data_IF_652992023692
#
_entry.id   IF_652992023692
#
_cell.length_a   1.000
_cell.length_b   1.000
_cell.length_c   1.000
_cell.angle_alpha   90.00
_cell.angle_beta   90.00
_cell.angle_gamma   90.00
#
_symmetry.space_group_name_H-M   'P 1'
#
loop_
_entity.id
_entity.type
_entity.pdbx_description
1 polymer ?
#
# COMPACT_ATOMS: atom_id res chain seq x y z
N UNK A 1 8.16 -25.84 -22.12
CA UNK A 1 6.45 -26.06 -22.18
C UNK A 1 5.97 -24.17 -22.42
N UNK A 2 5.62 -24.20 -23.78
CA UNK A 2 4.71 -22.74 -23.78
C UNK A 2 3.45 -23.31 -22.62
N UNK A 3 2.84 -21.75 -21.81
CA UNK A 3 2.08 -21.99 -21.24
C UNK A 3 1.05 -21.27 -22.69
N UNK A 4 -0.21 -21.94 -22.59
CA UNK A 4 -1.59 -21.31 -23.65
C UNK A 4 -1.78 -20.50 -22.60
N UNK A 5 -2.44 -19.21 -22.44
CA UNK A 5 -2.73 -18.55 -21.02
C UNK A 5 -4.53 -18.86 -21.58
N UNK A 6 -5.09 -19.48 -19.88
CA UNK A 6 -6.17 -19.60 -20.04
C UNK A 6 -6.70 -18.37 -19.80
N UNK A 7 -7.96 -18.24 -21.14
CA UNK A 7 -8.79 -16.61 -20.84
C UNK A 7 -10.03 -17.40 -20.16
N UNK A 8 -10.61 -16.15 -19.32
CA UNK A 8 -11.23 -16.74 -18.54
C UNK A 8 -12.01 -15.29 -18.64
N UNK A 9 -13.36 -14.95 -19.25
CA UNK A 9 -14.51 -14.29 -19.86
C UNK A 9 -14.76 -13.66 -18.88
N UNK A 10 -14.92 -12.51 -18.68
CA UNK A 10 -15.95 -12.23 -17.73
C UNK A 10 -17.30 -11.72 -18.27
N UNK A 11 -18.51 -11.48 -17.98
CA UNK A 11 -19.44 -11.41 -18.17
C UNK A 11 -19.77 -10.03 -18.17
N UNK A 12 -19.75 -8.94 -18.77
CA UNK A 12 -20.01 -7.41 -18.42
C UNK A 12 -21.21 -6.81 -17.25
N UNK A 13 -22.45 -7.91 -17.32
CA UNK A 13 -23.21 -7.08 -16.78
C UNK A 13 -22.84 -8.01 -15.38
N UNK A 14 -21.96 -8.95 -15.26
CA UNK A 14 -21.34 -8.74 -13.81
C UNK A 14 -21.11 -8.21 -13.30
N UNK A 15 -21.23 -7.51 -11.92
CA UNK A 15 -19.88 -6.87 -11.22
C UNK A 15 -20.15 -7.42 -10.05
N UNK A 16 -19.12 -7.45 -9.76
CA UNK A 16 -18.10 -7.79 -8.37
C UNK A 16 -17.86 -6.68 -7.14
N UNK A 17 -18.53 -7.30 -6.22
CA UNK A 17 -18.54 -6.70 -4.60
C UNK A 17 -17.36 -6.91 -4.29
N UNK A 18 -16.16 -5.98 -4.47
CA UNK A 18 -14.63 -6.34 -3.53
C UNK A 18 -14.92 -5.23 -2.67
N UNK A 19 -14.28 -5.93 -1.31
CA UNK A 19 -14.13 -5.69 0.15
C UNK A 19 -12.28 -4.70 0.08
N UNK A 20 -11.15 -5.31 -1.18
CA UNK A 20 -9.70 -5.79 -1.02
C UNK A 20 -8.96 -6.24 -2.10
N UNK A 21 -8.05 -5.92 -2.11
CA UNK A 21 -7.32 -6.31 -3.11
C UNK A 21 -6.06 -7.00 -2.84
N UNK A 22 -5.27 -7.82 -3.05
CA UNK A 22 -4.60 -8.96 -2.47
C UNK A 22 -3.78 -9.21 -4.21
N UNK A 23 -2.51 -8.44 -4.26
CA UNK A 23 -1.44 -8.98 -5.20
C UNK A 23 -0.33 -8.76 -5.31
N UNK A 24 0.16 -9.96 -5.78
CA UNK A 24 2.13 -10.25 -5.92
C UNK A 24 2.47 -9.37 -7.44
N UNK A 25 1.50 -8.95 -8.49
CA UNK A 25 1.57 -8.07 -9.45
C UNK A 25 1.91 -6.25 -9.09
N UNK A 26 2.39 -5.65 -10.17
CA UNK A 26 1.84 -4.20 -9.96
C UNK A 26 0.38 -3.76 -9.45
N UNK A 27 0.23 -3.34 -8.66
CA UNK A 27 -0.82 -2.68 -8.06
C UNK A 27 -1.72 -1.94 -8.91
N UNK A 28 -1.26 -0.88 -9.83
CA UNK A 28 -1.55 0.06 -10.68
C UNK A 28 -2.64 -1.22 -11.90
N UNK A 29 -1.84 -2.10 -12.67
CA UNK A 29 -2.18 -2.63 -13.24
C UNK A 29 -3.56 -3.47 -13.30
N UNK A 30 -3.21 -3.97 -11.76
CA UNK A 30 -3.99 -4.86 -11.39
C UNK A 30 -5.70 -3.77 -11.40
N UNK A 31 -5.23 -3.30 -10.71
CA UNK A 31 -6.66 -2.31 -10.65
C UNK A 31 -7.23 -1.19 -11.94
N UNK A 32 -6.29 -0.95 -12.86
CA UNK A 32 -7.42 -1.17 -14.12
C UNK A 32 -7.60 -2.20 -14.46
N UNK A 33 -7.49 -3.75 -14.75
CA UNK A 33 -8.04 -4.74 -14.67
C UNK A 33 -9.18 -4.77 -13.92
N UNK A 34 -9.28 -4.31 -12.99
CA UNK A 34 -10.54 -4.55 -11.80
C UNK A 34 -11.35 -3.48 -12.30
N UNK A 35 -11.08 -2.77 -12.78
CA UNK A 35 -12.37 -1.55 -13.04
C UNK A 35 -13.48 -2.27 -13.88
N UNK A 36 -13.04 -3.30 -14.88
CA UNK A 36 -14.17 -3.67 -16.22
C UNK A 36 -15.02 -4.70 -15.21
N UNK A 37 -14.69 -5.16 -13.89
CA UNK A 37 -15.30 -5.96 -13.44
C UNK A 37 -16.36 -5.78 -12.00
N UNK A 38 -15.45 -4.51 -11.49
CA UNK A 38 -15.85 -4.27 -9.96
C UNK A 38 -17.05 -3.12 -10.14
N UNK A 39 -17.65 -3.57 -8.98
CA UNK A 39 -19.23 -2.78 -8.56
C UNK A 39 -18.64 -1.50 -7.88
N UNK A 40 -19.25 -0.35 -8.21
CA UNK A 40 -18.89 0.72 -7.88
C UNK A 40 -18.84 1.02 -6.31
N UNK A 41 -20.05 0.15 -6.26
CA UNK A 41 -20.42 -0.13 -4.17
C UNK A 41 -18.60 -0.68 -3.30
N UNK A 42 -17.91 -1.11 -4.48
CA UNK A 42 -16.59 -1.38 -3.62
C UNK A 42 -15.72 -0.73 -3.25
N UNK A 43 -16.36 0.89 -3.75
CA UNK A 43 -15.21 1.90 -3.56
C UNK A 43 -15.71 3.09 -2.67
N UNK A 44 -14.85 3.55 -1.58
CA UNK A 44 -13.19 2.87 -1.32
C UNK A 44 -13.26 1.69 -0.59
N UNK A 45 -11.75 0.98 -1.26
CA UNK A 45 -11.57 -0.20 -0.67
C UNK A 45 -11.08 -0.07 0.50
N UNK A 46 -11.10 -1.02 1.31
CA UNK A 46 -11.04 -1.39 2.76
C UNK A 46 -9.61 -1.45 2.82
N UNK A 47 -9.03 -2.74 1.91
CA UNK A 47 -7.71 -2.69 2.30
C UNK A 47 -7.28 -3.37 0.71
N UNK A 48 -5.44 -2.64 0.51
CA UNK A 48 -5.29 -2.78 -1.01
C UNK A 48 -3.55 -3.60 0.19
N UNK A 49 -3.09 -4.75 -0.75
CA UNK A 49 -2.15 -5.33 -0.14
C UNK A 49 -1.43 -5.97 -1.45
N UNK A 50 -0.03 -4.82 -1.41
CA UNK A 50 0.80 -5.33 -3.00
C UNK A 50 2.13 -4.78 -3.12
N UNK A 51 2.41 -5.14 -4.48
CA UNK A 51 4.21 -4.77 -4.54
C UNK A 51 4.29 -3.09 -4.83
N UNK A 52 4.76 -2.67 -4.48
CA UNK A 52 5.23 -1.12 -5.05
C UNK A 52 5.27 -1.58 -6.75
N UNK A 53 4.65 -0.57 -7.51
CA UNK A 53 5.07 -0.26 -9.01
C UNK A 53 6.86 0.17 -8.96
N UNK A 54 7.08 -0.88 -9.98
CA UNK A 54 8.61 -0.75 -10.29
C UNK A 54 8.74 0.56 -11.18
N UNK A 55 7.67 0.23 -12.70
CA UNK A 55 8.14 1.09 -13.92
C UNK A 55 7.90 2.65 -13.53
N UNK A 56 6.84 3.33 -13.19
CA UNK A 56 6.33 4.54 -12.49
C UNK A 56 6.72 5.10 -11.46
N UNK A 57 7.72 4.35 -10.32
CA UNK A 57 8.01 5.00 -9.45
C UNK A 57 6.67 5.93 -8.14
N UNK A 58 5.55 5.40 -8.41
CA UNK A 58 4.43 6.40 -7.93
C UNK A 58 3.46 5.94 -7.56
N UNK A 59 2.55 5.71 -6.72
CA UNK A 59 0.74 5.21 -6.89
C UNK A 59 -0.02 5.95 -7.20
N UNK A 60 -0.44 6.03 -9.09
CA UNK A 60 -0.88 6.74 -9.36
C UNK A 60 -2.26 6.73 -9.16
N UNK A 61 -2.79 5.93 -9.47
CA UNK A 61 -4.30 5.08 -9.60
C UNK A 61 -5.35 5.64 -8.12
N UNK A 62 -5.97 5.84 -8.55
CA UNK A 62 -6.66 6.89 -7.35
C UNK A 62 -7.02 5.78 -6.46
N UNK A 63 -7.64 4.90 -6.59
CA UNK A 63 -8.29 3.72 -5.65
C UNK A 63 -7.17 3.27 -4.60
N UNK A 64 -5.70 3.13 -5.10
CA UNK A 64 -4.69 3.20 -4.20
C UNK A 64 -4.56 4.12 -3.25
N UNK A 65 -4.51 5.32 -3.89
CA UNK A 65 -5.03 6.63 -2.50
C UNK A 65 -6.31 6.34 -1.61
N UNK A 66 -7.39 5.98 -2.14
CA UNK A 66 -8.42 5.90 -1.14
C UNK A 66 -8.66 4.98 -0.51
N UNK A 67 -7.95 3.97 -0.54
CA UNK A 67 -7.95 2.97 0.36
C UNK A 67 -7.96 3.25 1.65
N UNK A 68 -8.73 2.25 2.76
CA UNK A 68 -8.44 2.56 3.94
C UNK A 68 -7.08 2.45 4.61
N UNK A 69 -6.71 1.07 3.70
CA UNK A 69 -5.39 0.68 4.62
C UNK A 69 -4.65 -0.05 3.00
N UNK A 70 -3.30 0.46 3.52
CA UNK A 70 -2.47 0.46 1.91
C UNK A 70 -1.34 -0.42 2.55
N UNK A 71 -1.35 -1.47 2.14
CA UNK A 71 0.24 -3.04 2.60
C UNK A 71 1.30 -2.62 1.77
N UNK A 72 2.40 -2.25 1.88
CA UNK A 72 3.73 -2.24 0.35
C UNK A 72 4.66 -3.15 0.61
N UNK A 73 4.11 -4.26 -0.53
CA UNK A 73 5.72 -4.98 -0.29
C UNK A 73 7.05 -4.84 -1.49
N UNK A 74 7.45 -4.92 -1.73
CA UNK A 74 8.85 -5.26 -2.60
C UNK A 74 10.84 -4.10 -2.22
N UNK A 75 10.86 -3.45 -3.18
CA UNK A 75 12.41 -3.05 -3.36
C UNK A 75 12.62 -2.00 -3.99
N UNK A 76 11.68 -0.90 -3.97
CA UNK A 76 11.98 0.45 -4.38
C UNK A 76 13.80 1.09 -4.41
N UNK A 77 14.78 0.78 -4.48
CA UNK A 77 15.82 1.06 -4.49
C UNK A 77 15.75 2.32 -5.04
N UNK A 78 16.12 3.37 -4.72
CA UNK A 78 15.99 4.93 -4.74
C UNK A 78 14.65 5.56 -5.28
N UNK A 79 13.49 5.06 -4.19
CA UNK A 79 12.58 6.07 -3.78
C UNK A 79 12.77 6.87 -2.80
N UNK A 80 11.72 7.60 -2.74
CA UNK A 80 11.83 8.72 -1.45
C UNK A 80 10.90 8.46 -1.13
N UNK A 81 10.86 7.61 0.46
CA UNK A 81 9.94 7.22 0.63
C UNK A 81 8.63 7.81 1.29
N UNK A 82 9.53 9.05 1.92
CA UNK A 82 9.52 9.79 2.81
C UNK A 82 8.10 10.73 2.12
N UNK A 83 8.55 11.37 0.34
CA UNK A 83 7.99 11.70 0.11
C UNK A 83 6.24 11.17 -0.16
N UNK A 84 6.59 9.85 -0.75
CA UNK A 84 5.70 9.10 -1.00
C UNK A 84 4.51 8.53 -0.16
N UNK A 85 5.35 8.96 1.55
CA UNK A 85 4.26 8.54 2.59
C UNK A 85 3.38 9.98 2.72
N UNK A 86 3.86 10.90 2.39
CA UNK A 86 3.54 12.42 3.03
C UNK A 86 2.42 12.34 1.56
N UNK A 87 2.40 12.16 0.45
CA UNK A 87 1.30 12.03 -0.39
C UNK A 87 0.32 11.09 -0.80
N UNK A 88 0.34 9.75 0.46
CA UNK A 88 -0.38 9.33 0.57
C UNK A 88 -1.82 9.91 1.57
N UNK A 89 -3.25 9.19 0.75
CA UNK A 89 -4.13 9.68 1.24
C UNK A 89 -4.64 8.90 2.93
N UNK A 90 -4.16 7.42 2.34
CA UNK A 90 -4.90 5.84 2.91
C UNK A 90 -4.69 6.67 4.87
N UNK A 91 -5.34 6.43 5.48
CA UNK A 91 -5.89 6.01 6.67
C UNK A 91 -5.02 5.44 7.46
N UNK A 92 -4.40 4.57 6.97
CA UNK A 92 -3.18 3.19 7.65
C UNK A 92 -2.64 2.49 6.53
N UNK A 93 -1.33 2.77 6.65
CA UNK A 93 -0.02 2.72 5.71
C UNK A 93 1.08 1.44 6.30
N UNK A 94 1.09 0.25 5.98
CA UNK A 94 2.30 -0.72 6.21
C UNK A 94 3.25 -0.90 5.48
N UNK A 95 4.47 -0.67 5.70
CA UNK A 95 5.98 -0.76 4.75
C UNK A 95 6.01 -2.15 5.17
N UNK A 96 6.47 -2.91 4.30
CA UNK A 96 7.04 -4.47 4.57
C UNK A 96 8.58 -3.71 3.88
N UNK A 97 8.91 -2.81 3.60
CA UNK A 97 10.16 -2.90 2.88
C UNK A 97 11.28 -3.01 3.37
N UNK A 98 12.65 -3.69 2.95
CA UNK A 98 13.68 -4.05 4.04
C UNK A 98 14.81 -2.70 4.24
N UNK A 99 15.03 -1.76 3.49
CA UNK A 99 16.01 -1.54 3.11
C UNK A 99 16.22 0.02 3.24
N UNK A 100 15.21 0.90 3.80
CA UNK A 100 15.59 2.32 4.32
C UNK A 100 14.62 2.46 6.10
N UNK A 101 15.17 2.72 6.63
CA UNK A 101 14.70 3.65 8.03
C UNK A 101 13.71 5.02 7.41
N UNK A 102 13.16 5.33 7.74
CA UNK A 102 12.76 6.95 7.83
C UNK A 102 13.93 7.44 9.14
N UNK A 103 13.82 8.55 8.70
CA UNK A 103 14.93 9.41 9.40
C UNK A 103 13.56 10.13 10.42
N UNK A 104 13.98 10.37 11.81
CA UNK A 104 13.71 11.35 12.57
C UNK A 104 12.79 12.76 12.01
N UNK A 105 14.17 13.39 11.09
CA UNK A 105 13.24 14.69 10.44
C UNK A 105 12.11 14.46 9.59
N UNK A 106 12.24 13.27 8.42
CA UNK A 106 11.26 12.50 7.73
C UNK A 106 9.75 12.18 8.67
N UNK A 107 9.67 11.86 9.51
CA UNK A 107 8.87 11.53 10.83
C UNK A 107 8.01 13.03 10.79
N UNK A 108 9.12 14.11 11.25
CA UNK A 108 8.64 14.73 11.88
C UNK A 108 7.93 16.12 10.64
N UNK A 109 8.23 15.83 9.83
CA UNK A 109 7.83 16.40 8.41
C UNK A 109 6.34 16.05 8.37
N UNK A 110 5.91 14.14 7.96
CA UNK A 110 5.13 14.01 7.66
C UNK A 110 3.90 14.13 8.93
N UNK A 111 4.36 14.06 9.95
CA UNK A 111 3.54 14.25 11.63
C UNK A 111 2.71 15.59 11.36
N UNK A 112 3.89 17.05 10.85
CA UNK A 112 3.34 18.24 10.76
C UNK A 112 2.70 18.43 9.70
N UNK A 113 2.12 17.70 8.30
CA UNK A 113 1.31 17.61 7.71
C UNK A 113 0.32 16.60 7.76
N UNK A 114 0.36 16.10 8.31
CA UNK A 114 -0.78 15.13 9.29
C UNK A 114 -2.12 16.20 9.83
N UNK A 115 -1.50 16.72 10.60
CA UNK A 115 -1.95 17.64 11.58
C UNK A 115 -2.68 18.83 10.22
N UNK A 116 -1.61 19.14 10.04
CA UNK A 116 -2.56 20.31 8.84
C UNK A 116 -3.00 19.71 8.04
N UNK A 117 -3.27 18.69 7.71
CA UNK A 117 -3.99 18.44 6.89
C UNK A 117 -5.74 17.29 7.39
N UNK A 118 -5.20 17.99 8.57
CA UNK A 118 -6.44 17.31 9.58
C UNK A 118 -7.14 15.98 9.64
N UNK A 119 -5.38 14.85 9.29
CA UNK A 119 -6.23 13.62 9.12
C UNK A 119 -6.83 13.36 10.13
N UNK A 120 -7.74 12.21 9.76
CA UNK A 120 -8.51 11.28 10.81
C UNK A 120 -7.67 10.87 11.83
N UNK A 121 -8.54 10.68 12.72
CA UNK A 121 -7.98 9.92 14.26
C UNK A 121 -7.42 8.59 13.86
N UNK A 122 -6.52 8.21 14.62
CA UNK A 122 -6.31 6.89 13.83
C UNK A 122 -5.43 6.37 12.80
N UNK A 123 -5.30 7.35 12.06
CA UNK A 123 -4.28 7.91 11.00
C UNK A 123 -2.77 6.87 11.30
N UNK A 124 -2.31 6.13 11.06
CA UNK A 124 -0.83 5.11 10.98
C UNK A 124 0.08 5.44 9.91
N UNK A 125 1.32 5.25 10.16
CA UNK A 125 2.21 4.72 9.62
C UNK A 125 2.97 3.59 10.39
N UNK A 126 3.15 2.38 9.53
CA UNK A 126 3.87 1.29 10.64
C UNK A 126 4.76 0.71 9.51
N UNK A 127 5.71 -0.11 10.22
CA UNK A 127 6.82 -0.68 9.31
C UNK A 127 6.94 -2.33 9.74
N UNK A 128 7.26 -3.10 8.93
CA UNK A 128 7.79 -4.84 9.21
C UNK A 128 9.29 -4.09 9.75
N UNK A 129 9.52 -5.01 10.79
CA UNK A 129 11.24 -4.70 11.30
C UNK A 129 11.80 -6.55 10.89
N UNK A 130 12.48 -6.73 10.31
CA UNK A 130 13.45 -7.62 9.59
C UNK A 130 14.12 -8.37 11.09
N UNK A 131 14.20 -9.37 11.37
CA UNK A 131 14.71 -10.24 12.71
C UNK A 131 15.85 -10.29 12.30
N UNK A 132 16.39 -10.11 11.16
CA UNK A 132 18.16 -10.08 11.00
C UNK A 132 19.13 -8.71 11.41
N UNK A 133 17.97 -7.58 11.79
CA UNK A 133 18.65 -6.74 12.77
C UNK A 133 18.07 -7.03 14.35
N UNK A 134 18.97 -7.41 15.11
CA UNK A 134 18.64 -7.42 16.30
C UNK A 134 17.76 -6.31 17.16
N UNK A 135 16.88 -6.77 17.30
CA UNK A 135 16.24 -5.74 18.25
C UNK A 135 17.11 -5.50 19.42
N UNK A 136 17.22 -4.37 20.09
CA UNK A 136 17.75 -4.50 21.62
C UNK A 136 16.67 -4.74 22.35
N UNK A 137 17.09 -5.21 23.32
CA UNK A 137 16.14 -6.24 24.40
C UNK A 137 15.14 -5.91 24.87
N UNK A 138 15.17 -4.43 25.00
CA UNK A 138 14.25 -3.49 25.51
C UNK A 138 12.55 -3.66 24.90
N UNK A 139 13.03 -3.88 23.12
CA UNK A 139 11.47 -4.12 22.41
C UNK A 139 10.91 -5.21 22.35
N UNK A 140 11.22 -6.36 23.36
CA UNK A 140 10.90 -7.65 23.17
C UNK A 140 9.98 -7.80 24.53
N UNK A 141 9.66 -6.13 25.63
CA UNK A 141 8.83 -5.92 26.99
C UNK A 141 7.77 -5.70 26.14
N UNK A 142 7.65 -5.24 24.95
CA UNK A 142 6.13 -4.05 25.00
C UNK A 142 5.57 -4.82 23.95
N UNK A 143 5.88 -5.64 23.65
CA UNK A 143 5.29 -7.21 22.98
C UNK A 143 5.01 -8.32 23.41
N UNK A 144 5.01 -8.64 24.49
CA UNK A 144 4.44 -10.05 25.70
C UNK A 144 2.77 -9.52 26.16
#
# INVERSE_FOLDING_TARGET
MSFEPTIIRFPPELKIRIRGLYTCADMNVVLDAMEACADLASYPLEKIVGLYPKKEKNFYHKHIKSAKYLKIYGCGEQVDWAQVYINLENQKIHNCLSHRDITTTECNELIKKWIVDEKPVGTCLSFSIDHKYHLPSYYERIYC
#
